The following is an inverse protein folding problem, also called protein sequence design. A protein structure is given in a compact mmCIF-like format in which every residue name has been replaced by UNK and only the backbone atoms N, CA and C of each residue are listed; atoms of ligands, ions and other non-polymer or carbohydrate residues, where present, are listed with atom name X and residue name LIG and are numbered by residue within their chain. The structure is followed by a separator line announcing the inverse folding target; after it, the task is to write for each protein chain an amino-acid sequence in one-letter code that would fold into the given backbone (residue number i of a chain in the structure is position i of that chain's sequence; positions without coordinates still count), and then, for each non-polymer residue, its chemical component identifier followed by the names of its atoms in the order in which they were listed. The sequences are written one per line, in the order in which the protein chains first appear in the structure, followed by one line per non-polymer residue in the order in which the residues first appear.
data_IF_085717121703
#
_entry.id   IF_085717121703
#
_cell.length_a   1.000
_cell.length_b   1.000
_cell.length_c   1.000
_cell.angle_alpha   90.00
_cell.angle_beta   90.00
_cell.angle_gamma   90.00
#
_symmetry.space_group_name_H-M   'P 1'
#
loop_
_entity.id
_entity.type
_entity.pdbx_description
1 polymer ?
#
# COMPACT_ATOMS: atom_id res chain seq x y z
N UNK A 1 9.82 5.20 -4.91
CA UNK A 1 9.68 6.44 -5.09
C UNK A 1 9.44 7.26 -3.45
N UNK A 2 9.03 6.62 -2.33
CA UNK A 2 8.85 6.56 -1.51
C UNK A 2 9.53 5.77 -0.41
N UNK A 3 10.37 6.75 0.88
CA UNK A 3 11.10 6.10 1.76
C UNK A 3 10.87 4.58 2.29
N UNK A 4 9.43 4.48 2.94
CA UNK A 4 9.12 3.79 3.17
C UNK A 4 7.90 2.90 2.66
N UNK A 5 7.79 1.48 2.64
CA UNK A 5 6.41 1.12 1.74
C UNK A 5 6.66 -0.30 2.51
N UNK A 6 5.05 -0.84 2.18
CA UNK A 6 4.48 -2.01 2.58
C UNK A 6 5.16 -3.25 1.72
N UNK A 7 5.13 -2.43 0.38
CA UNK A 7 5.40 -3.19 -1.01
C UNK A 7 6.56 -4.05 -1.30
N UNK A 8 6.08 -5.17 -1.73
CA UNK A 8 7.62 -5.99 -2.23
C UNK A 8 8.24 -5.19 -3.54
N UNK A 9 9.27 -5.45 -3.78
CA UNK A 9 10.24 -4.54 -4.79
C UNK A 9 9.61 -5.26 -6.29
N UNK A 10 8.60 -5.78 -6.38
CA UNK A 10 8.13 -6.13 -7.75
C UNK A 10 6.91 -5.12 -8.05
N UNK A 11 6.30 -4.20 -6.90
CA UNK A 11 5.39 -3.30 -7.19
C UNK A 11 5.53 -2.43 -7.80
N UNK A 12 6.36 -2.65 -9.13
CA UNK A 12 6.70 -1.26 -9.92
C UNK A 12 5.54 -0.24 -10.52
N UNK A 13 4.36 -0.92 -11.22
CA UNK A 13 3.53 0.03 -11.63
C UNK A 13 3.43 -0.67 -12.76
N UNK A 14 4.31 -1.93 -13.24
CA UNK A 14 4.18 -2.38 -14.79
C UNK A 14 2.71 -2.16 -15.50
N UNK A 15 1.83 -2.89 -14.80
CA UNK A 15 0.88 -2.88 -15.45
C UNK A 15 -0.12 -1.95 -15.57
N UNK A 16 0.57 -0.55 -15.12
CA UNK A 16 -0.73 0.76 -15.47
C UNK A 16 0.36 1.30 -16.57
N UNK A 17 1.90 1.16 -16.61
CA UNK A 17 2.88 1.61 -17.61
C UNK A 17 2.25 1.48 -18.71
N UNK A 18 2.03 -0.25 -18.91
CA UNK A 18 2.26 -1.03 -20.52
C UNK A 18 0.10 -0.75 -20.61
N UNK A 19 -0.32 -0.77 -19.86
CA UNK A 19 -1.56 -0.31 -20.57
C UNK A 19 -1.75 1.21 -21.17
N UNK A 20 -1.34 2.08 -20.11
CA UNK A 20 -0.36 3.96 -20.41
C UNK A 20 0.12 3.53 -22.26
N UNK A 21 1.29 3.25 -22.09
CA UNK A 21 1.84 2.93 -23.58
C UNK A 21 0.69 2.37 -25.04
N UNK A 22 -0.05 1.44 -24.44
CA UNK A 22 -1.09 1.40 -25.49
C UNK A 22 -2.06 2.30 -25.85
N UNK A 23 -2.02 3.18 -24.81
CA UNK A 23 -3.25 4.28 -25.09
C UNK A 23 -4.32 4.01 -24.41
N UNK A 24 -4.34 3.51 -22.77
CA UNK A 24 -5.62 3.43 -22.15
C UNK A 24 -5.58 4.44 -21.35
N UNK A 25 -6.72 4.80 -21.12
CA UNK A 25 -6.96 6.14 -19.68
C UNK A 25 -6.11 5.69 -18.32
N UNK A 26 -5.84 6.42 -17.85
CA UNK A 26 -5.21 6.28 -16.42
C UNK A 26 -5.56 7.57 -16.02
N UNK A 27 -6.17 7.50 -14.33
CA UNK A 27 -6.78 8.02 -13.24
C UNK A 27 -6.30 7.86 -12.12
N UNK A 28 -6.19 9.12 -11.26
CA UNK A 28 -5.98 9.54 -9.61
C UNK A 28 -5.23 8.70 -9.46
N UNK A 29 -3.64 9.08 -10.15
CA UNK A 29 -2.78 8.50 -9.98
C UNK A 29 -1.89 8.78 -8.42
N UNK A 30 -2.75 10.08 -8.18
CA UNK A 30 -2.49 11.42 -6.92
C UNK A 30 -2.53 10.45 -5.51
N UNK A 31 -3.57 9.33 -5.53
CA UNK A 31 -4.10 8.95 -4.87
C UNK A 31 -3.19 8.06 -4.39
N UNK A 32 -2.52 8.00 -3.17
CA UNK A 32 -1.45 6.82 -2.77
C UNK A 32 -1.75 6.59 -1.37
N UNK A 33 -2.46 6.06 -0.91
CA UNK A 33 -2.44 5.67 0.48
C UNK A 33 -1.47 5.58 1.16
N UNK A 34 -1.02 6.24 2.18
CA UNK A 34 -0.41 5.61 3.22
C UNK A 34 -1.05 4.87 4.41
N UNK A 35 0.08 3.85 4.90
CA UNK A 35 -0.90 3.11 6.03
C UNK A 35 0.47 3.96 7.93
N UNK A 36 -0.55 3.90 8.72
CA UNK A 36 -0.13 5.28 9.47
C UNK A 36 1.28 4.26 10.19
N UNK A 37 0.85 2.90 10.93
CA UNK A 37 1.57 2.20 11.57
C UNK A 37 2.71 1.05 10.47
N UNK A 38 3.51 1.17 10.42
CA UNK A 38 4.16 0.65 9.77
C UNK A 38 5.81 0.53 10.54
N UNK A 39 6.24 -0.71 10.82
CA UNK A 39 7.26 -0.99 11.84
C UNK A 39 8.21 -0.35 11.36
N UNK A 40 9.34 0.67 12.20
CA UNK A 40 10.06 1.49 12.00
C UNK A 40 11.58 0.66 12.62
N UNK A 41 12.04 -0.19 11.68
CA UNK A 41 13.24 -0.68 11.96
C UNK A 41 14.79 0.38 11.82
N UNK A 42 15.20 0.83 13.10
CA UNK A 42 16.48 1.71 13.22
C UNK A 42 17.70 1.23 12.73
N UNK A 43 17.56 -0.32 12.20
CA UNK A 43 18.87 -1.09 12.31
C UNK A 43 18.70 -1.75 10.70
N UNK A 44 17.44 -1.62 9.87
CA UNK A 44 17.28 -1.83 8.44
C UNK A 44 18.28 -1.00 7.74
N UNK A 45 18.79 -1.90 6.54
CA UNK A 45 20.00 -1.89 5.71
C UNK A 45 19.54 -2.36 4.32
N UNK A 46 18.95 -1.81 3.31
CA UNK A 46 18.91 -2.43 2.02
C UNK A 46 17.77 -3.27 1.88
N UNK A 47 17.38 -4.33 1.54
CA UNK A 47 16.30 -5.06 1.07
C UNK A 47 15.79 -5.52 2.31
N UNK A 48 16.10 -5.41 3.87
CA UNK A 48 15.44 -5.23 5.12
C UNK A 48 14.65 -3.98 5.50
N UNK A 49 14.54 -2.54 4.66
CA UNK A 49 14.28 -1.35 4.56
C UNK A 49 13.06 -1.42 4.41
N UNK A 50 12.33 -2.54 4.24
CA UNK A 50 10.47 -2.98 3.71
C UNK A 50 9.68 -3.00 5.21
N UNK A 51 9.32 -1.96 5.58
CA UNK A 51 8.14 -1.74 6.91
C UNK A 51 7.32 -3.18 7.09
N UNK A 52 7.94 -3.85 7.87
CA UNK A 52 6.69 -4.64 8.28
C UNK A 52 4.98 -3.76 8.74
N UNK A 53 4.15 -4.26 8.12
CA UNK A 53 2.94 -3.72 8.36
C UNK A 53 2.70 -4.08 10.31
N UNK A 54 1.86 -3.08 11.13
CA UNK A 54 1.50 -3.07 12.00
C UNK A 54 0.11 -3.05 11.97
N UNK A 55 -0.68 -4.20 12.46
CA UNK A 55 -2.06 -4.41 11.64
C UNK A 55 -2.84 -3.19 12.37
N UNK A 56 -3.65 -2.54 11.56
CA UNK A 56 -4.78 -1.45 12.28
C UNK A 56 -5.59 -2.22 13.15
N UNK A 57 -5.99 -3.40 13.04
CA UNK A 57 -6.60 -3.97 14.68
C UNK A 57 -5.84 -3.64 15.48
N UNK A 58 -4.48 -3.86 15.76
CA UNK A 58 -3.86 -3.25 17.14
C UNK A 58 -4.25 -2.47 17.61
N UNK A 59 -4.47 -0.92 16.53
CA UNK A 59 -5.31 0.31 17.36
C UNK A 59 -6.56 -0.10 17.50
N UNK A 60 -7.47 -0.58 17.33
CA UNK A 60 -8.33 -1.67 17.36
C UNK A 60 -9.10 -2.03 18.82
N UNK A 61 -7.92 -2.86 19.16
CA UNK A 61 -8.28 -3.56 20.49
C UNK A 61 -7.45 -2.36 21.54
N UNK A 62 -7.03 -1.34 21.23
CA UNK A 62 -6.91 -0.27 22.09
C UNK A 62 -5.70 0.56 22.46
N UNK A 63 -5.00 -0.22 21.18
CA UNK A 63 -3.03 0.81 20.83
C UNK A 63 -3.48 1.88 20.19
N UNK A 64 -2.71 2.76 21.17
CA UNK A 64 -2.20 4.23 21.29
C UNK A 64 -1.03 4.61 20.87
N UNK A 65 -1.36 5.82 19.99
CA UNK A 65 -0.26 6.32 19.32
C UNK A 65 0.38 7.43 19.95
N UNK A 66 1.40 7.78 20.66
CA UNK A 66 2.43 8.44 20.95
C UNK A 66 3.27 8.73 20.50
N UNK A 67 3.92 10.24 20.73
CA UNK A 67 5.21 10.70 20.58
C UNK A 67 6.48 10.60 21.26
N UNK A 68 7.53 10.77 20.76
CA UNK A 68 8.85 10.36 21.19
C UNK A 68 9.18 10.60 22.70
N UNK A 69 8.18 11.67 23.66
CA UNK A 69 7.83 12.19 24.71
C UNK A 69 7.00 11.14 25.64
N UNK A 70 6.37 10.26 24.62
CA UNK A 70 5.72 9.31 25.52
C UNK A 70 4.08 9.39 25.74
N UNK A 71 3.96 10.74 24.92
CA UNK A 71 2.26 11.58 25.12
C UNK A 71 1.71 11.30 24.04
N UNK A 72 0.35 10.62 24.39
CA UNK A 72 -0.89 10.88 23.08
C UNK A 72 -1.16 12.22 22.71
N UNK A 73 -0.68 12.34 21.27
CA UNK A 73 -0.87 13.36 20.29
C UNK A 73 -2.49 13.16 19.36
N UNK A 74 -2.67 12.16 18.81
CA UNK A 74 -4.26 11.95 17.75
C UNK A 74 -5.13 12.82 18.15
N UNK A 75 -5.44 13.20 19.89
CA UNK A 75 -6.58 13.89 20.15
C UNK A 75 -6.24 15.63 19.82
N UNK A 76 -4.88 15.97 19.36
CA UNK A 76 -4.87 17.25 18.40
C UNK A 76 -5.25 17.08 17.30
N UNK A 77 -5.99 16.04 16.66
CA UNK A 77 -5.91 15.94 15.49
C UNK A 77 -7.52 15.30 15.15
N UNK A 78 -7.78 14.48 15.28
CA UNK A 78 -9.12 14.01 15.19
C UNK A 78 -9.82 13.70 16.92
N UNK A 79 -10.94 13.92 17.07
CA UNK A 79 -11.78 13.12 18.28
C UNK A 79 -12.03 12.12 18.13
N UNK A 80 -11.96 11.52 17.24
CA UNK A 80 -11.60 9.72 17.37
C UNK A 80 -10.19 8.72 17.85
N UNK A 81 -9.46 10.28 18.33
CA UNK A 81 -7.71 9.73 18.37
C UNK A 81 -7.27 8.18 17.77
N UNK A 82 -6.60 7.51 18.25
CA UNK A 82 -5.92 6.47 17.33
C UNK A 82 -6.56 5.60 16.68
N UNK A 83 -8.10 5.98 17.08
CA UNK A 83 -9.40 5.19 16.11
C UNK A 83 -9.61 6.43 14.37
N UNK A 84 -9.00 7.04 14.50
CA UNK A 84 -9.19 7.86 13.51
C UNK A 84 -9.02 6.89 11.94
N UNK A 85 -9.64 7.30 10.82
CA UNK A 85 -9.15 6.84 9.76
C UNK A 85 -8.19 6.72 9.18
N UNK A 86 -7.70 5.65 8.04
CA UNK A 86 -6.07 5.57 7.88
C UNK A 86 -5.31 6.99 7.54
N UNK A 87 -5.77 8.02 6.52
CA UNK A 87 -5.54 8.99 5.89
C UNK A 87 -5.25 10.22 7.02
N UNK A 88 -6.15 10.40 7.90
CA UNK A 88 -5.86 11.26 9.09
C UNK A 88 -4.90 11.30 10.05
N UNK A 89 -5.18 9.70 10.23
CA UNK A 89 -3.94 8.97 11.02
C UNK A 89 -2.22 8.94 10.95
N UNK A 90 -2.59 8.62 9.33
CA UNK A 90 -1.13 9.21 8.79
C UNK A 90 -0.51 10.20 8.85
N UNK A 91 -1.50 11.52 8.25
CA UNK A 91 -1.29 12.97 8.22
C UNK A 91 -0.32 13.19 9.73
N UNK A 92 -1.33 12.97 10.57
CA UNK A 92 -0.91 12.87 12.06
C UNK A 92 -0.08 12.75 12.40
N UNK A 93 0.33 11.51 12.08
CA UNK A 93 1.92 10.81 12.29
C UNK A 93 2.85 11.86 11.68
N UNK A 94 2.98 11.99 10.20
CA UNK A 94 4.07 12.45 9.58
C UNK A 94 3.77 14.16 10.36
N UNK A 95 2.89 15.00 10.63
CA UNK A 95 3.08 15.96 11.25
C UNK A 95 3.61 16.32 12.43
N UNK A 96 3.03 15.16 13.51
CA UNK A 96 3.98 14.99 14.95
C UNK A 96 5.52 14.88 14.46
N UNK A 97 5.80 14.20 13.92
CA UNK A 97 7.24 13.58 13.31
C UNK A 97 8.03 15.12 12.84
N UNK A 98 7.06 15.69 12.13
CA UNK A 98 7.93 17.21 11.45
C UNK A 98 7.99 18.06 12.86
N UNK A 99 6.79 17.85 13.63
CA UNK A 99 7.16 19.27 14.54
C UNK A 99 7.93 19.06 15.33
N UNK A 100 8.33 17.54 15.96
CA UNK A 100 9.08 16.92 16.81
C UNK A 100 10.69 16.66 16.41
N UNK A 101 10.92 16.73 15.63
CA UNK A 101 12.21 16.31 14.41
C UNK A 101 12.39 14.65 14.84
N UNK A 102 11.74 14.20 15.33
CA UNK A 102 11.45 12.75 15.73
C UNK A 102 11.37 11.79 14.31
N UNK A 103 12.57 10.64 14.20
CA UNK A 103 12.45 9.51 12.96
C UNK A 103 11.14 8.72 13.04
N UNK A 104 10.19 8.59 14.06
CA UNK A 104 9.23 7.88 14.27
C UNK A 104 8.10 8.57 15.26
N UNK A 105 7.19 7.77 15.49
CA UNK A 105 6.23 7.71 16.57
C UNK A 105 5.95 7.00 17.06
N UNK A 106 5.74 6.24 18.36
CA UNK A 106 5.09 5.33 18.90
C UNK A 106 3.70 4.67 18.90
N UNK A 107 4.00 2.71 18.92
CA UNK A 107 2.31 2.67 19.27
C UNK A 107 2.14 1.49 20.52
N UNK A 108 1.58 2.03 21.25
CA UNK A 108 1.75 1.74 22.99
C UNK A 108 0.25 0.48 22.81
N UNK A 109 0.83 -0.57 23.37
CA UNK A 109 -0.49 -1.61 23.46
C UNK A 109 -0.13 -2.32 24.83
N UNK A 110 1.04 -2.04 25.44
CA UNK A 110 1.75 -2.19 26.12
C UNK A 110 0.56 -2.88 27.85
N UNK A 111 -0.65 -1.86 27.95
CA UNK A 111 -1.39 -1.50 29.10
C UNK A 111 -2.23 -2.89 28.82
N UNK A 112 -2.33 -3.24 27.61
CA UNK A 112 -3.00 -5.02 28.10
C UNK A 112 -2.14 -5.86 28.76
N UNK A 113 -3.32 -6.79 29.53
CA UNK A 113 -2.72 -8.12 30.39
C UNK A 113 -1.28 -8.93 29.33
N UNK A 114 -0.22 -9.32 30.45
CA UNK A 114 0.56 -10.22 29.63
C UNK A 114 0.19 -11.41 28.94
N UNK A 115 0.90 -11.59 27.75
CA UNK A 115 0.16 -12.56 26.73
C UNK A 115 -0.76 -12.15 25.98
N UNK A 116 -1.71 -11.19 26.19
CA UNK A 116 -2.34 -10.72 25.37
C UNK A 116 -2.05 -10.41 23.75
N UNK A 117 -0.97 -9.90 23.72
CA UNK A 117 -0.04 -9.32 22.32
C UNK A 117 0.26 -10.71 21.57
N UNK A 118 0.81 -11.53 22.25
CA UNK A 118 1.42 -12.82 22.13
C UNK A 118 -0.29 -13.37 21.01
N UNK A 119 -1.54 -13.63 22.05
CA UNK A 119 -2.13 -14.57 21.78
C UNK A 119 -2.98 -14.00 20.45
N UNK A 120 -3.10 -12.70 20.81
CA UNK A 120 -3.95 -11.74 19.65
C UNK A 120 -3.00 -11.51 18.19
N UNK A 121 -1.93 -11.51 18.04
CA UNK A 121 -0.93 -10.58 17.10
C UNK A 121 0.15 -11.42 17.21
N UNK A 122 0.00 -12.91 17.20
CA UNK A 122 1.45 -13.70 17.39
C UNK A 122 2.61 -13.47 16.23
N UNK A 123 2.57 -12.77 14.79
CA UNK A 123 3.19 -12.59 13.93
C UNK A 123 3.76 -11.33 14.06
N UNK A 124 2.82 -10.18 14.94
CA UNK A 124 3.42 -8.79 15.14
C UNK A 124 4.50 -8.91 16.67
N UNK A 125 3.78 -10.22 17.18
CA UNK A 125 5.12 -10.05 18.40
C UNK A 125 6.10 -10.80 18.24
N UNK A 126 5.64 -11.77 17.41
CA UNK A 126 7.40 -12.34 16.88
C UNK A 126 8.12 -12.02 15.87
N UNK A 127 7.46 -10.64 14.97
CA UNK A 127 8.38 -10.02 14.48
C UNK A 127 9.23 -8.65 15.13
N UNK A 128 8.21 -8.30 16.05
CA UNK A 128 9.31 -7.32 17.25
C UNK A 128 10.10 -7.70 17.97
N UNK A 129 9.49 -9.12 18.12
CA UNK A 129 10.98 -9.42 19.07
C UNK A 129 12.13 -9.78 18.11
N UNK A 130 12.11 -9.92 17.52
CA UNK A 130 13.42 -10.32 16.36
C UNK A 130 14.24 -8.99 16.37
N UNK A 131 13.75 -8.13 16.29
CA UNK A 131 14.48 -6.88 16.37
C UNK A 131 14.68 -6.42 17.70
N UNK A 132 14.25 -6.92 19.02
CA UNK A 132 14.40 -7.19 20.23
C UNK A 132 13.88 -5.77 21.17
N UNK A 133 12.33 -5.75 20.19
CA UNK A 133 11.45 -5.20 20.83
C UNK A 133 10.04 -6.30 21.59
N UNK A 134 10.00 -5.87 22.69
CA UNK A 134 8.54 -7.04 23.38
C UNK A 134 7.64 -5.72 23.55
N UNK A 135 6.74 -5.67 22.34
CA UNK A 135 5.59 -5.26 22.15
C UNK A 135 4.63 -5.32 23.42
N UNK A 136 4.20 -6.12 23.95
CA UNK A 136 3.65 -6.44 25.76
C UNK A 136 4.31 -5.86 26.88
N UNK A 137 5.30 -5.29 26.66
CA UNK A 137 6.04 -3.94 27.59
C UNK A 137 6.84 -2.54 27.24
N UNK A 138 6.66 -2.55 25.98
CA UNK A 138 7.14 -1.32 25.36
C UNK A 138 6.68 -1.06 24.01
N UNK A 139 6.55 0.51 23.72
CA UNK A 139 5.72 0.66 22.73
C UNK A 139 6.45 0.36 21.64
N UNK A 140 5.96 -0.06 20.29
CA UNK A 140 6.13 -0.48 18.98
C UNK A 140 6.56 0.89 17.47
N UNK A 141 8.13 1.55 17.75
CA UNK A 141 8.19 2.28 16.78
C UNK A 141 7.79 1.83 15.16
N UNK A 142 6.97 2.90 14.79
CA UNK A 142 6.24 3.15 13.79
C UNK A 142 5.99 4.47 12.72
N UNK A 143 6.19 4.36 11.58
CA UNK A 143 5.72 5.30 10.70
C UNK A 143 5.20 5.20 9.46
N UNK A 144 4.53 5.76 8.77
CA UNK A 144 3.69 6.59 8.07
C UNK A 144 4.48 5.78 6.82
N UNK A 145 3.61 4.72 5.72
CA UNK A 145 4.41 4.12 4.96
C UNK A 145 3.15 4.22 3.25
N UNK A 146 4.40 4.10 2.47
CA UNK A 146 2.86 3.97 0.90
C UNK A 146 3.01 2.65 0.82
N UNK A 147 1.59 2.40 0.89
CA UNK A 147 0.29 0.97 1.22
C UNK A 147 -0.73 0.30 -0.01
N UNK A 148 -0.82 1.78 -0.73
CA UNK A 148 -1.78 1.20 -2.08
C UNK A 148 -1.93 2.23 -2.69
N UNK A 149 -1.88 1.97 -3.97
CA UNK A 149 -2.42 3.14 -5.09
C UNK A 149 -4.15 2.91 -5.39
N UNK A 150 -4.65 3.73 -5.23
CA UNK A 150 -6.09 3.99 -5.67
C UNK A 150 -6.41 4.37 -6.60
N UNK A 151 -5.51 5.53 -7.51
CA UNK A 151 -5.58 5.38 -9.24
C UNK A 151 -4.81 4.13 -9.81
N UNK A 152 -4.72 4.41 -11.21
CA UNK A 152 -4.59 3.07 -12.13
C UNK A 152 -4.95 3.03 -13.50
N UNK A 153 -5.78 2.26 -14.13
CA UNK A 153 -6.15 2.05 -15.33
C UNK A 153 -7.86 2.52 -15.15
N UNK A 154 -7.99 3.46 -15.60
CA UNK A 154 -10.06 3.83 -15.78
C UNK A 154 -10.50 2.64 -16.30
N UNK A 155 -10.82 2.28 -15.27
CA UNK A 155 -12.04 0.93 -16.24
C UNK A 155 -13.54 1.28 -15.77
N UNK A 156 -14.79 0.22 -15.82
CA UNK A 156 -16.12 0.38 -15.46
C UNK A 156 -16.09 -0.50 -14.28
N UNK A 157 -17.26 -0.79 -13.94
CA UNK A 157 -17.53 -1.95 -13.20
C UNK A 157 -17.30 -3.44 -13.67
N UNK A 158 -17.03 -3.28 -14.89
CA UNK A 158 -16.81 -4.96 -15.27
C UNK A 158 -15.26 -5.12 -15.91
N UNK A 159 -14.81 -3.89 -15.24
CA UNK A 159 -12.78 -3.95 -15.66
C UNK A 159 -12.46 -3.60 -17.28
N UNK A 160 -13.50 -3.00 -17.58
CA UNK A 160 -13.30 -2.89 -18.85
C UNK A 160 -12.83 -1.86 -19.37
N UNK A 161 -11.75 -1.62 -20.01
CA UNK A 161 -11.05 -0.19 -20.13
C UNK A 161 -11.28 0.92 -21.28
N UNK A 162 -10.99 2.07 -21.32
CA UNK A 162 -11.00 2.76 -22.30
C UNK A 162 -10.24 1.75 -23.88
N UNK A 163 -10.18 1.38 -23.82
CA UNK A 163 -9.72 0.36 -24.92
C UNK A 163 -9.92 -0.90 -25.32
N UNK A 164 -10.71 -1.37 -26.34
CA UNK A 164 -11.71 -2.31 -26.76
C UNK A 164 -10.93 -4.04 -26.74
N UNK A 165 -11.28 -4.51 -25.88
CA UNK A 165 -10.85 -6.12 -25.20
C UNK A 165 -9.67 -6.14 -24.71
N UNK A 166 -9.31 -4.62 -24.10
CA UNK A 166 -8.37 -4.81 -22.93
C UNK A 166 -9.25 -4.39 -21.10
N UNK A 167 -8.94 -5.91 -20.50
CA UNK A 167 -9.49 -5.07 -18.89
C UNK A 167 -8.57 -5.07 -18.17
N UNK A 168 -8.37 -4.49 -17.19
CA UNK A 168 -8.09 -3.80 -15.28
C UNK A 168 -8.36 -4.86 -14.24
N UNK A 169 -8.44 -5.36 -13.77
CA UNK A 169 -8.94 -5.53 -12.61
C UNK A 169 -7.33 -5.63 -11.28
N UNK A 170 -8.16 -5.73 -9.84
CA UNK A 170 -7.28 -5.38 -9.29
C UNK A 170 -6.42 -3.96 -8.84
N UNK A 171 -5.58 -3.96 -7.91
CA UNK A 171 -4.90 -2.69 -7.86
C UNK A 171 -4.79 -1.89 -8.69
N UNK A 172 -3.94 -2.46 -10.21
CA UNK A 172 -3.90 -1.98 -11.37
C UNK A 172 -5.10 -1.12 -11.69
N UNK A 173 -6.19 -1.29 -11.45
CA UNK A 173 -7.35 -0.95 -11.99
C UNK A 173 -7.76 0.18 -11.06
N UNK A 174 -8.71 0.85 -11.67
CA UNK A 174 -9.47 2.58 -11.13
C UNK A 174 -10.81 2.25 -11.34
N UNK A 175 -11.51 1.77 -10.85
CA UNK A 175 -13.09 1.29 -10.70
C UNK A 175 -13.25 2.58 -10.31
N UNK A 176 -12.83 3.58 -9.46
CA UNK A 176 -13.29 4.43 -8.63
C UNK A 176 -14.33 4.07 -7.53
N UNK A 177 -13.79 2.97 -6.61
CA UNK A 177 -14.79 2.50 -5.44
C UNK A 177 -13.69 3.08 -4.39
N UNK A 178 -12.51 3.26 -4.44
CA UNK A 178 -11.73 3.40 -3.19
C UNK A 178 -11.84 4.82 -3.24
N UNK A 179 -12.11 5.96 -4.29
CA UNK A 179 -12.03 7.12 -4.31
C UNK A 179 -10.89 7.53 -4.01
N UNK A 180 -10.29 8.96 -3.20
CA UNK A 180 -9.07 9.15 -2.52
C UNK A 180 -8.00 8.21 -1.49
N UNK A 181 -8.71 7.50 -1.08
CA UNK A 181 -8.60 6.32 -0.10
C UNK A 181 -9.13 5.56 0.72
N UNK A 182 -8.68 4.50 -0.18
CA UNK A 182 -9.24 2.79 0.42
C UNK A 182 -9.71 2.91 1.73
N UNK A 183 -11.25 2.01 2.23
CA UNK A 183 -11.54 1.21 3.18
C UNK A 183 -10.58 -0.04 3.47
N UNK A 184 -9.96 -0.09 4.55
CA UNK A 184 -9.42 -1.34 4.43
C UNK A 184 -10.18 -3.12 4.10
N UNK A 185 -9.38 -3.56 3.76
CA UNK A 185 -9.81 -4.83 2.94
C UNK A 185 -10.52 -4.85 1.58
N UNK A 186 -11.23 -3.52 1.41
CA UNK A 186 -12.05 -3.34 -0.11
C UNK A 186 -11.20 -3.93 -1.03
N UNK A 187 -10.00 -3.79 -1.08
CA UNK A 187 -9.25 -4.07 -2.67
C UNK A 187 -9.12 -5.80 -2.58
N UNK A 188 -9.47 -6.85 -1.76
CA UNK A 188 -9.78 -7.95 -1.74
C UNK A 188 -11.30 -8.30 -2.24
N UNK A 189 -11.94 -7.58 -2.22
CA UNK A 189 -13.61 -7.76 -2.63
C UNK A 189 -13.49 -7.33 -3.69
N UNK A 190 -13.00 -6.26 -4.08
CA UNK A 190 -12.74 -5.57 -5.33
C UNK A 190 -12.39 -6.72 -6.52
N UNK A 191 -10.87 -6.77 -5.90
CA UNK A 191 -10.25 -8.21 -7.13
C UNK A 191 -10.82 -9.45 -7.09
N UNK A 192 -11.60 -9.67 -6.15
CA UNK A 192 -12.51 -11.26 -6.42
C UNK A 192 -14.08 -10.69 -7.74
N UNK A 193 -14.54 -9.26 -7.23
CA UNK A 193 -15.67 -9.21 -7.92
C UNK A 193 -15.42 -8.67 -9.10
N UNK A 194 -14.49 -7.78 -9.31
CA UNK A 194 -14.29 -7.06 -10.92
C UNK A 194 -13.94 -8.01 -11.91
N UNK A 195 -12.60 -9.44 -11.12
CA UNK A 195 -12.61 -10.02 -12.16
C UNK A 195 -13.48 -11.34 -12.99
N UNK A 196 -14.60 -11.68 -11.46
CA UNK A 196 -15.05 -12.50 -11.76
C UNK A 196 -16.26 -11.39 -13.02
N UNK A 197 -16.48 -10.36 -12.97
CA UNK A 197 -17.41 -9.33 -14.06
C UNK A 197 -16.63 -9.01 -15.48
N UNK A 198 -15.52 -8.97 -15.14
CA UNK A 198 -14.65 -9.05 -16.41
C UNK A 198 -14.63 -10.53 -17.10
N UNK A 199 -14.66 -11.32 -16.34
CA UNK A 199 -14.47 -13.06 -16.73
C UNK A 199 -16.04 -12.73 -17.51
N UNK A 200 -17.29 -12.61 -17.17
CA UNK A 200 -18.80 -12.64 -17.91
C UNK A 200 -19.06 -11.44 -19.35
N UNK A 201 -18.06 -10.34 -19.04
CA UNK A 201 -18.30 -9.64 -19.83
C UNK A 201 -17.52 -10.05 -20.77
N UNK A 202 -16.19 -10.98 -20.95
CA UNK A 202 -15.51 -11.36 -21.97
C UNK A 202 -16.18 -12.51 -22.68
N UNK A 203 -16.70 -13.45 -21.50
CA UNK A 203 -17.89 -14.43 -22.16
C UNK A 203 -19.23 -14.17 -22.95
N UNK A 204 -19.27 -13.30 -23.10
CA UNK A 204 -20.63 -12.31 -23.81
C UNK A 204 -20.31 -11.78 -24.95
N UNK A 205 -19.03 -11.18 -25.06
CA UNK A 205 -18.22 -10.66 -26.14
C UNK A 205 -18.46 -11.90 -27.37
N UNK A 206 -18.92 -12.29 -28.06
CA UNK A 206 -19.04 -13.43 -29.08
C UNK A 206 -17.85 -13.10 -29.54
N UNK A 207 -17.13 -14.04 -30.41
CA UNK A 207 -16.22 -14.30 -31.00
C UNK A 207 -15.24 -13.33 -31.74
N UNK A 208 -14.27 -11.90 -31.01
CA UNK A 208 -14.29 -11.18 -31.67
C UNK A 208 -13.71 -11.38 -33.11
N UNK A 209 -14.26 -11.26 -34.20
CA UNK A 209 -13.94 -11.78 -35.44
C UNK A 209 -13.39 -13.27 -35.65
N UNK A 210 -14.45 -13.40 -36.64
CA UNK A 210 -14.35 -14.96 -37.40
C UNK A 210 -12.85 -14.60 -38.30
N UNK A 211 -12.87 -14.09 -38.67
CA UNK A 211 -11.61 -13.30 -39.28
C UNK A 211 -10.35 -12.61 -38.64
N UNK A 212 -10.13 -13.35 -37.65
CA UNK A 212 -9.00 -13.17 -36.73
C UNK A 212 -8.16 -13.63 -37.07
N UNK A 213 -6.39 -13.20 -37.37
CA UNK A 213 -5.72 -14.36 -37.71
C UNK A 213 -4.90 -14.98 -37.05
N UNK A 214 -5.70 -16.55 -37.11
CA UNK A 214 -5.11 -17.57 -36.30
C UNK A 214 -3.34 -18.12 -35.64
N UNK A 215 -2.20 -16.94 -36.38
CA UNK A 215 -1.31 -16.71 -35.90
C UNK A 215 -0.71 -15.21 -35.74
N UNK A 216 -0.28 -14.64 -34.50
CA UNK A 216 0.35 -13.17 -35.15
C UNK A 216 1.92 -13.80 -35.27
N UNK A 217 2.65 -13.10 -35.90
CA UNK A 217 4.47 -13.14 -35.89
C UNK A 217 4.34 -11.87 -34.81
N UNK A 218 4.69 -12.65 -33.50
CA UNK A 218 5.01 -11.67 -32.77
C UNK A 218 6.66 -11.58 -32.87
N UNK A 219 7.39 -10.12 -32.30
CA UNK A 219 8.85 -10.09 -32.96
C UNK A 219 9.40 -10.85 -31.63
N UNK A 220 10.19 -11.55 -31.79
CA UNK A 220 11.17 -12.13 -30.66
C UNK A 220 11.30 -10.79 -29.70
N UNK A 221 11.30 -11.19 -28.35
CA UNK A 221 11.36 -9.98 -27.27
C UNK A 221 12.93 -9.81 -27.40
N UNK A 222 13.28 -8.70 -26.96
CA UNK A 222 15.03 -8.45 -27.17
C UNK A 222 14.54 -7.24 -25.98
N UNK A 223 16.00 -6.85 -25.48
CA UNK A 223 16.02 -6.36 -24.15
C UNK A 223 16.22 -4.92 -24.64
N UNK A 224 16.67 -4.36 -26.37
CA UNK A 224 16.86 -3.00 -26.62
C UNK A 224 17.76 -2.42 -25.99
N UNK A 225 18.41 -1.50 -26.70
CA UNK A 225 19.46 -0.74 -26.00
C UNK A 225 18.68 0.33 -24.69
N UNK A 226 18.67 -0.48 -23.54
CA UNK A 226 17.94 -0.12 -22.42
C UNK A 226 18.84 0.11 -21.60
N UNK A 227 19.66 1.48 -21.51
CA UNK A 227 20.47 1.37 -20.31
C UNK A 227 19.41 0.89 -18.93
N UNK A 228 20.45 0.22 -18.30
CA UNK A 228 20.41 -0.15 -17.09
C UNK A 228 19.47 0.80 -16.10
N UNK A 229 18.52 0.74 -15.87
CA UNK A 229 17.97 1.75 -15.06
C UNK A 229 18.99 2.56 -13.68
N UNK A 230 19.18 3.55 -13.72
CA UNK A 230 19.55 4.37 -12.59
C UNK A 230 19.30 3.77 -11.42
N UNK A 231 20.25 3.06 -10.96
CA UNK A 231 20.28 2.77 -9.49
C UNK A 231 19.00 3.27 -8.59
N UNK A 232 18.06 2.62 -8.70
CA UNK A 232 17.16 3.91 -7.19
C UNK A 232 17.91 4.15 -5.92
N UNK A 233 19.11 4.28 -5.70
CA UNK A 233 20.00 4.74 -5.00
C UNK A 233 20.12 6.35 -5.18
N UNK A 234 19.61 6.48 -6.77
CA UNK A 234 20.32 8.06 -7.27
C UNK A 234 19.19 8.60 -7.10
N UNK A 235 17.63 7.95 -6.90
CA UNK A 235 16.78 8.60 -6.85
C UNK A 235 15.96 8.49 -5.24
N UNK A 236 16.30 8.10 -4.26
CA UNK A 236 16.39 7.90 -3.42
C UNK A 236 17.38 9.13 -1.77
N UNK A 237 17.85 10.18 -2.74
CA UNK A 237 17.93 11.10 -1.56
C UNK A 237 17.06 11.58 -1.43
N UNK A 238 17.35 11.93 -0.43
CA UNK A 238 15.45 13.33 0.30
C UNK A 238 16.51 14.16 -0.22
N UNK A 239 16.11 15.45 -1.29
CA UNK A 239 16.45 16.96 -1.13
C UNK A 239 16.18 17.58 0.23
N UNK A 240 17.11 17.65 0.90
CA UNK A 240 16.42 18.65 2.31
C UNK A 240 15.93 19.92 1.70
#
# INVERSE_FOLDING_TARGET
VYLYTTNNDSATGDGVAMAWRAGATIANMEFVQFHPTCFFNTRAEGAEARSFLISEAVRGEGGVLIGADGKEFMHKYDPRKSLAPRDITARAVDSEMKRTGSMCVYLDISHKPEGFVQERFPLIYETCSRYGINPAREPIPVVPAAHFQCGGVLTDVNGQTSLDGLYAAGETGCTGLHGANRLASNSLLECVVVAKRALDSMLSLQPLRKDAPTSYDIPAWHHGDTALPLSLIHISEPTR
#
